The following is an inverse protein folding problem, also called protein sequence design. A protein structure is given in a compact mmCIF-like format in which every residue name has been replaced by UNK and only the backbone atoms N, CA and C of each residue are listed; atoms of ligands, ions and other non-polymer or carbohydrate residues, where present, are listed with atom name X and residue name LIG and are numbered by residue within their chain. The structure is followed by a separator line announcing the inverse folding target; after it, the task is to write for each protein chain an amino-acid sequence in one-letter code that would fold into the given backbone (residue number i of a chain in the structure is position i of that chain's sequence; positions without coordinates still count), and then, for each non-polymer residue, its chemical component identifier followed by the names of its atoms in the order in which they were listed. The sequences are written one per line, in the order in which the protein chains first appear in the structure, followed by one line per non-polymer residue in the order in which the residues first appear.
data_IF_234162575413
#
_entry.id   IF_234162575413
#
_cell.length_a   1.000
_cell.length_b   1.000
_cell.length_c   1.000
_cell.angle_alpha   90.00
_cell.angle_beta   90.00
_cell.angle_gamma   90.00
#
_symmetry.space_group_name_H-M   'P 1'
#
loop_
_entity.id
_entity.type
_entity.pdbx_description
1 polymer ?
#
# COMPACT_ATOMS: atom_id res chain seq x y z
N UNK A 1 -6.00 5.04 -21.35
CA UNK A 1 -4.98 6.23 -21.23
C UNK A 1 -4.92 6.35 -22.96
N UNK A 2 -4.31 5.86 -23.90
CA UNK A 2 -4.57 5.93 -25.38
C UNK A 2 -5.36 5.64 -26.40
N UNK A 3 -6.83 4.89 -25.86
CA UNK A 3 -8.16 4.84 -26.22
C UNK A 3 -8.81 6.21 -25.69
N UNK A 4 -8.40 6.88 -24.63
CA UNK A 4 -8.96 8.01 -24.22
C UNK A 4 -8.54 9.29 -25.60
N UNK A 5 -7.65 9.55 -26.19
CA UNK A 5 -7.54 10.19 -27.31
C UNK A 5 -5.64 11.01 -26.75
N UNK A 6 -5.54 10.77 -25.60
CA UNK A 6 -4.21 11.93 -24.71
C UNK A 6 -3.31 11.17 -25.80
N UNK A 7 -2.62 11.84 -25.90
CA UNK A 7 -0.90 11.59 -26.80
C UNK A 7 0.38 12.40 -26.05
N UNK A 8 0.93 11.76 -26.03
CA UNK A 8 2.62 12.09 -25.05
C UNK A 8 2.27 11.32 -23.85
N UNK A 9 1.93 10.14 -23.84
CA UNK A 9 1.43 9.29 -22.47
C UNK A 9 2.77 8.82 -21.67
N UNK A 10 3.07 9.39 -20.60
CA UNK A 10 4.27 9.20 -19.79
C UNK A 10 4.07 8.07 -18.49
N UNK A 11 4.27 7.31 -18.18
CA UNK A 11 4.04 6.51 -16.86
C UNK A 11 5.13 6.65 -16.03
N UNK A 12 4.89 7.51 -14.79
CA UNK A 12 6.22 6.98 -13.90
C UNK A 12 5.68 6.58 -12.47
N UNK A 13 6.70 5.30 -12.24
CA UNK A 13 6.23 4.47 -11.11
C UNK A 13 7.53 5.24 -10.06
N UNK A 14 6.58 5.29 -8.79
CA UNK A 14 6.79 5.21 -7.42
C UNK A 14 7.36 3.63 -6.54
N UNK A 15 8.88 3.37 -6.15
CA UNK A 15 8.46 2.56 -5.21
C UNK A 15 8.62 3.45 -4.13
N UNK A 16 7.58 3.53 -2.82
CA UNK A 16 7.73 3.48 -1.40
C UNK A 16 8.18 2.71 -0.63
N UNK A 17 8.80 2.40 0.46
CA UNK A 17 8.96 2.02 1.85
C UNK A 17 7.47 1.94 2.37
N UNK A 18 7.14 1.10 2.73
CA UNK A 18 5.94 0.98 3.99
C UNK A 18 6.46 0.33 4.94
N UNK A 19 6.33 2.04 6.22
CA UNK A 19 7.31 1.80 7.53
C UNK A 19 8.11 3.01 7.39
N UNK A 20 9.22 2.05 7.99
CA UNK A 20 10.36 3.14 8.96
C UNK A 20 11.97 2.76 8.26
N UNK A 21 11.89 1.48 7.67
CA UNK A 21 13.05 1.37 7.41
C UNK A 21 13.54 1.64 6.02
N UNK A 22 12.81 2.57 5.37
CA UNK A 22 13.16 3.74 4.81
C UNK A 22 14.72 4.45 4.91
N UNK A 23 15.20 5.66 3.93
CA UNK A 23 16.02 6.70 4.55
C UNK A 23 15.13 8.01 4.36
N UNK A 24 15.80 8.95 4.82
CA UNK A 24 15.42 10.59 4.29
C UNK A 24 14.24 10.58 4.27
N UNK A 25 13.51 11.38 3.17
CA UNK A 25 12.79 12.00 2.93
C UNK A 25 11.21 10.44 3.04
N UNK A 26 12.15 9.39 2.28
CA UNK A 26 11.17 7.95 2.13
C UNK A 26 10.58 7.51 3.38
N UNK A 27 11.74 7.31 4.43
CA UNK A 27 11.15 7.04 5.92
C UNK A 27 9.70 8.30 6.10
N UNK A 28 9.69 9.09 5.95
CA UNK A 28 8.97 9.56 6.33
C UNK A 28 7.46 9.69 5.70
N UNK A 29 7.18 9.23 4.32
CA UNK A 29 6.48 9.15 3.38
C UNK A 29 6.15 7.25 3.67
N UNK A 30 7.11 6.75 4.22
CA UNK A 30 6.57 5.39 4.13
C UNK A 30 6.20 5.00 5.36
N UNK A 31 6.56 5.74 6.87
CA UNK A 31 5.81 6.01 8.23
C UNK A 31 4.22 6.47 8.32
N UNK A 32 4.33 7.37 7.32
CA UNK A 32 3.10 7.77 7.12
C UNK A 32 1.78 6.78 5.98
N UNK A 33 2.31 6.51 5.51
CA UNK A 33 1.65 5.25 4.65
C UNK A 33 1.50 3.84 5.34
N UNK A 34 2.09 3.83 5.93
CA UNK A 34 1.81 2.52 7.05
C UNK A 34 1.01 2.78 8.27
N UNK A 35 1.18 3.88 8.28
CA UNK A 35 -0.12 4.62 9.52
C UNK A 35 -1.03 3.91 9.09
N UNK A 36 -1.55 4.85 7.87
CA UNK A 36 -2.52 5.34 7.22
C UNK A 36 -3.35 3.24 6.57
N UNK A 37 -2.39 2.75 6.10
CA UNK A 37 -3.12 1.21 5.59
C UNK A 37 -3.28 0.90 7.36
N UNK A 38 -2.57 0.52 8.43
CA UNK A 38 -2.78 0.28 9.69
C UNK A 38 -3.74 1.18 10.11
N UNK A 39 -4.82 1.76 10.10
CA UNK A 39 -6.03 2.45 10.17
C UNK A 39 -6.90 2.20 9.09
N UNK A 40 -6.59 1.92 8.23
CA UNK A 40 -7.67 1.37 6.65
C UNK A 40 -7.86 -0.54 6.81
N UNK A 41 -7.13 -0.62 7.58
CA UNK A 41 -6.99 -2.15 7.29
C UNK A 41 -7.83 -2.77 8.35
N UNK A 42 -8.47 -2.30 9.45
CA UNK A 42 -9.36 -2.94 10.12
C UNK A 42 -10.67 -3.08 9.39
N UNK A 43 -10.91 -1.96 8.44
CA UNK A 43 -12.34 -1.92 7.77
C UNK A 43 -12.70 -3.39 7.27
N UNK A 44 -11.80 -4.08 6.85
CA UNK A 44 -11.48 -4.92 5.91
C UNK A 44 -11.80 -6.12 6.63
N UNK A 45 -12.01 -6.16 8.09
CA UNK A 45 -12.19 -7.53 8.53
C UNK A 45 -13.60 -8.15 8.04
N UNK A 46 -14.65 -7.65 8.37
CA UNK A 46 -15.91 -7.75 8.07
C UNK A 46 -16.07 -8.65 6.45
N UNK A 47 -15.61 -8.06 5.47
CA UNK A 47 -15.77 -8.05 4.10
C UNK A 47 -14.81 -9.66 4.38
N UNK A 48 -13.69 -9.68 4.61
CA UNK A 48 -12.72 -10.52 4.70
C UNK A 48 -13.38 -11.93 4.89
N UNK A 49 -13.73 -11.98 6.68
CA UNK A 49 -14.48 -12.87 6.94
C UNK A 49 -16.00 -13.18 6.36
N UNK A 50 -16.33 -12.40 6.15
CA UNK A 50 -17.85 -13.22 5.58
C UNK A 50 -17.57 -13.13 4.32
N UNK A 51 -17.10 -12.89 3.64
CA UNK A 51 -16.85 -12.95 1.65
C UNK A 51 -16.02 -13.81 1.27
N UNK A 52 -14.61 -13.98 2.12
CA UNK A 52 -13.64 -14.89 2.08
C UNK A 52 -13.34 -15.60 3.52
N UNK A 53 -14.27 -16.29 3.92
CA UNK A 53 -14.22 -17.11 4.76
C UNK A 53 -12.63 -17.37 5.40
N UNK A 54 -12.24 -15.80 5.99
CA UNK A 54 -11.18 -15.91 6.61
C UNK A 54 -11.33 -15.81 8.32
N UNK A 55 -10.52 -16.14 8.88
CA UNK A 55 -11.04 -16.69 10.70
C UNK A 55 -10.37 -14.91 10.77
N UNK A 56 -11.30 -14.71 11.68
CA UNK A 56 -11.19 -13.37 12.49
C UNK A 56 -10.01 -13.62 13.47
N UNK A 57 -9.63 -14.38 14.12
CA UNK A 57 -8.67 -14.79 14.66
C UNK A 57 -7.44 -14.56 13.46
N UNK A 58 -7.46 -15.20 12.32
CA UNK A 58 -6.48 -15.11 11.40
C UNK A 58 -5.99 -13.67 11.16
N UNK A 59 -6.90 -13.35 10.78
CA UNK A 59 -6.91 -11.81 10.14
C UNK A 59 -6.30 -11.06 11.66
N UNK A 60 -7.10 -10.91 12.57
CA UNK A 60 -6.32 -9.83 14.13
C UNK A 60 -4.81 -10.34 13.66
N UNK A 61 -4.46 -11.65 13.87
CA UNK A 61 -2.58 -12.19 14.04
C UNK A 61 -2.41 -11.35 12.62
N UNK A 62 -2.75 -11.56 11.88
CA UNK A 62 -2.06 -11.14 10.75
C UNK A 62 -1.63 -9.15 11.03
N UNK A 63 -3.00 -8.38 10.99
CA UNK A 63 -2.91 -7.52 11.58
C UNK A 63 -2.01 -6.52 12.37
N UNK A 64 -1.77 -7.86 13.73
CA UNK A 64 -0.40 -7.30 14.42
C UNK A 64 0.85 -7.60 14.69
N UNK A 65 0.96 -8.22 13.29
CA UNK A 65 2.20 -8.50 12.53
C UNK A 65 2.72 -7.90 11.43
N UNK A 66 1.86 -7.55 11.09
CA UNK A 66 2.21 -6.38 9.63
C UNK A 66 3.25 -5.59 9.78
N UNK A 67 3.06 -4.78 10.76
CA UNK A 67 4.14 -3.16 10.65
C UNK A 67 5.20 -4.20 10.85
N UNK A 68 5.73 -5.02 11.58
CA UNK A 68 7.25 -6.02 12.10
C UNK A 68 7.49 -6.64 10.60
N UNK A 69 6.35 -7.31 9.77
CA UNK A 69 6.33 -7.91 8.84
C UNK A 69 7.05 -7.00 7.66
N UNK A 70 6.44 -5.50 7.87
CA UNK A 70 6.96 -4.51 6.40
C UNK A 70 8.42 -4.11 6.61
N UNK A 71 9.23 -3.88 8.19
CA UNK A 71 10.23 -3.48 8.54
C UNK A 71 11.14 -4.90 7.91
N UNK A 72 10.72 -5.71 8.55
CA UNK A 72 11.97 -7.23 8.27
C UNK A 72 12.16 -7.41 7.07
N UNK A 73 11.12 -7.53 5.99
CA UNK A 73 11.45 -7.42 4.81
C UNK A 73 11.59 -6.42 4.31
N UNK A 74 11.69 -5.87 4.11
CA UNK A 74 11.78 -3.71 3.62
C UNK A 74 10.12 -4.00 2.19
N UNK A 75 9.37 -4.16 3.31
CA UNK A 75 7.93 -4.16 2.17
C UNK A 75 8.00 -2.82 1.43
N UNK A 76 7.48 -2.76 0.00
CA UNK A 76 7.75 -1.75 -0.68
C UNK A 76 6.13 -1.91 -1.53
N UNK A 77 5.23 -0.67 -1.89
CA UNK A 77 4.36 -0.01 -2.13
C UNK A 77 4.48 0.57 -3.27
N UNK A 78 3.94 -0.33 -4.86
CA UNK A 78 4.43 0.53 -5.73
C UNK A 78 3.18 1.35 -6.34
N UNK A 79 3.24 2.57 -6.61
CA UNK A 79 2.30 3.34 -7.36
C UNK A 79 2.40 3.98 -8.70
N UNK A 80 1.82 4.20 -9.69
CA UNK A 80 2.20 4.48 -11.23
C UNK A 80 1.21 6.03 -11.23
N UNK A 81 2.16 6.78 -11.55
CA UNK A 81 1.44 7.88 -11.72
C UNK A 81 1.30 8.42 -13.29
N UNK A 82 0.15 8.44 -14.40
CA UNK A 82 0.01 8.61 -15.78
C UNK A 82 -0.60 10.08 -15.81
N UNK A 83 0.70 10.29 -16.85
CA UNK A 83 -0.38 11.92 -17.47
C UNK A 83 -0.01 11.76 -18.75
N UNK A 84 -0.90 12.58 -19.79
CA UNK A 84 -0.83 12.61 -21.11
C UNK A 84 -1.21 14.05 -21.53
N UNK A 85 -0.63 14.59 -22.88
CA UNK A 85 -1.40 15.93 -22.97
C UNK A 85 -2.78 15.78 -23.94
N UNK A 86 -3.56 16.28 -24.15
CA UNK A 86 -4.37 16.44 -24.98
C UNK A 86 -4.38 17.04 -26.51
#
# INVERSE_FOLDING_TARGET
MQRAGLTKVKVQTFDLPVGAWGQGEQRRIGDLLARDMLAGFPSLKAPCCQALNVSERDFDRVLQGLAKEWEQFHTQYRFYVTYGQK
#
